data_IF_471026041652
#
_entry.id   IF_471026041652
#
_cell.length_a   1.000
_cell.length_b   1.000
_cell.length_c   1.000
_cell.angle_alpha   90.00
_cell.angle_beta   90.00
_cell.angle_gamma   90.00
#
_symmetry.space_group_name_H-M   'P 1'
#
loop_
_entity.id
_entity.type
_entity.pdbx_description
1 polymer ?
#
# COMPACT_ATOMS: atom_id res chain seq x y z
N UNK A 1 3.46 17.01 41.27
CA UNK A 1 1.75 17.15 41.10
C UNK A 1 1.26 16.70 39.82
N UNK A 2 0.90 15.86 39.07
CA UNK A 2 -0.74 15.29 39.23
C UNK A 2 -1.19 16.25 38.90
N UNK A 3 -1.64 16.40 37.32
CA UNK A 3 -3.00 16.30 36.96
C UNK A 3 -2.89 14.85 36.21
N UNK A 4 -4.28 14.23 37.44
CA UNK A 4 -5.04 12.94 37.35
C UNK A 4 -6.76 13.38 37.72
N UNK A 5 -7.04 13.44 36.80
CA UNK A 5 -8.68 13.03 36.91
C UNK A 5 -9.77 13.70 35.76
N UNK A 6 -9.22 12.77 34.35
CA UNK A 6 -10.77 11.94 34.27
C UNK A 6 -12.10 12.61 34.55
N UNK A 7 -12.99 12.26 33.43
CA UNK A 7 -14.27 12.32 33.14
C UNK A 7 -14.72 11.37 31.78
N UNK A 8 -15.45 10.60 32.60
CA UNK A 8 -16.56 9.27 31.58
C UNK A 8 -17.43 10.03 30.72
N UNK A 9 -17.71 9.82 29.81
CA UNK A 9 -19.18 9.96 29.07
C UNK A 9 -18.97 8.74 28.08
N UNK A 10 -19.83 8.18 28.02
CA UNK A 10 -20.32 6.76 27.02
C UNK A 10 -19.41 6.11 26.23
N UNK A 11 -19.87 5.45 25.35
CA UNK A 11 -18.95 4.70 24.29
C UNK A 11 -17.74 4.87 23.68
N UNK A 12 -16.45 5.06 24.44
CA UNK A 12 -15.37 5.82 24.16
C UNK A 12 -14.17 5.06 25.32
N UNK A 13 -13.07 4.80 24.62
CA UNK A 13 -11.61 4.34 25.50
C UNK A 13 -10.52 5.13 25.25
N UNK A 14 -10.36 5.58 26.22
CA UNK A 14 -8.61 6.53 26.81
C UNK A 14 -7.86 5.43 26.91
N UNK A 15 -6.95 5.45 26.35
CA UNK A 15 -5.49 4.12 26.51
C UNK A 15 -4.62 5.11 26.39
N UNK A 16 -3.45 5.09 27.73
CA UNK A 16 -2.74 5.48 28.91
C UNK A 16 -1.36 5.04 27.94
N UNK A 17 -0.30 6.43 27.86
CA UNK A 17 0.71 6.28 27.48
C UNK A 17 1.65 5.13 26.81
N UNK A 18 2.10 5.66 25.81
CA UNK A 18 3.41 5.12 25.03
C UNK A 18 3.09 5.21 23.42
N UNK A 19 2.15 4.51 23.07
CA UNK A 19 1.69 4.66 21.85
C UNK A 19 0.15 4.64 21.56
N UNK A 20 -0.39 5.44 20.52
CA UNK A 20 -2.13 4.98 20.63
C UNK A 20 -2.25 5.05 18.85
N UNK A 21 -3.02 4.38 18.24
CA UNK A 21 -3.63 4.42 17.18
C UNK A 21 -5.10 4.93 17.22
N UNK A 22 -5.75 5.48 16.81
CA UNK A 22 -7.18 5.78 17.01
C UNK A 22 -7.09 5.65 14.67
N UNK A 23 -8.40 5.13 14.61
CA UNK A 23 -9.29 5.27 13.53
C UNK A 23 -10.44 6.53 13.52
N UNK A 24 -10.04 7.47 12.29
CA UNK A 24 -11.56 8.49 12.01
C UNK A 24 -11.48 7.83 10.65
N UNK A 25 -13.42 7.89 10.75
CA UNK A 25 -13.88 7.48 9.03
C UNK A 25 -14.28 8.76 8.93
N UNK A 26 -14.38 9.83 9.51
CA UNK A 26 -15.14 11.23 8.94
C UNK A 26 -13.83 12.40 8.36
N UNK A 27 -13.29 12.17 7.74
CA UNK A 27 -11.77 13.03 7.85
C UNK A 27 -11.87 14.01 6.52
N UNK A 28 -11.75 15.02 6.51
CA UNK A 28 -11.36 15.85 4.76
C UNK A 28 -9.85 16.30 5.09
N UNK A 29 -9.13 16.41 3.72
CA UNK A 29 -8.00 16.32 2.85
C UNK A 29 -8.11 17.58 2.06
N UNK A 30 -7.45 18.96 2.46
CA UNK A 30 -7.21 20.13 1.87
C UNK A 30 -5.78 20.41 1.34
N UNK A 31 -5.96 19.74 0.48
CA UNK A 31 -4.39 19.59 -0.15
C UNK A 31 -3.23 19.28 0.77
N UNK A 32 -2.39 19.76 1.22
CA UNK A 32 -1.86 19.57 2.77
C UNK A 32 -1.85 19.44 3.88
N UNK A 33 -3.25 19.45 4.42
CA UNK A 33 -3.68 19.72 5.29
C UNK A 33 -4.85 18.63 5.69
N UNK A 34 -4.88 17.83 7.14
CA UNK A 34 -5.98 16.90 7.19
C UNK A 34 -6.77 17.26 8.38
N UNK A 35 -8.05 17.25 7.97
CA UNK A 35 -9.23 18.01 9.21
C UNK A 35 -9.48 16.44 9.72
N UNK A 36 -9.67 16.48 10.90
CA UNK A 36 -10.05 14.82 11.77
C UNK A 36 -10.98 15.78 12.45
N UNK A 37 -12.28 14.65 12.72
CA UNK A 37 -13.54 15.39 13.86
C UNK A 37 -13.01 15.72 14.95
N UNK A 38 -13.26 17.56 15.28
CA UNK A 38 -13.61 18.18 16.52
C UNK A 38 -11.82 18.78 16.89
N UNK A 39 -10.98 18.28 15.49
CA UNK A 39 -9.83 19.31 15.35
C UNK A 39 -9.42 20.62 14.58
N UNK A 40 -8.60 21.67 14.56
CA UNK A 40 -7.92 22.20 13.16
C UNK A 40 -7.22 21.54 12.21
N UNK A 41 -7.53 21.87 11.07
CA UNK A 41 -7.09 21.36 10.21
C UNK A 41 -5.40 21.19 10.70
N UNK A 42 -4.42 19.87 10.86
CA UNK A 42 -2.99 19.76 10.92
C UNK A 42 -2.35 19.90 9.28
N UNK A 43 -1.52 20.65 9.40
CA UNK A 43 -0.81 20.37 8.22
C UNK A 43 0.43 19.03 8.09
N UNK A 44 0.10 17.95 7.15
CA UNK A 44 1.08 17.27 6.78
C UNK A 44 1.62 16.63 5.96
N UNK A 45 3.17 16.08 6.30
CA UNK A 45 4.07 16.13 5.07
C UNK A 45 4.08 14.27 4.20
N UNK A 46 3.52 15.21 3.45
CA UNK A 46 3.39 13.96 2.26
C UNK A 46 3.83 13.21 1.49
N UNK A 47 4.33 11.36 2.17
CA UNK A 47 5.12 10.94 1.57
C UNK A 47 4.71 11.03 0.02
N UNK A 48 3.92 10.62 -0.39
CA UNK A 48 3.61 10.41 -2.07
C UNK A 48 2.13 11.44 -2.47
N UNK A 49 2.17 11.97 -3.67
CA UNK A 49 1.08 13.15 -4.19
C UNK A 49 0.21 11.55 -3.84
N UNK A 50 -1.04 13.19 -3.39
CA UNK A 50 -2.55 12.61 -3.29
C UNK A 50 -3.05 12.90 -4.72
N UNK A 51 -4.54 12.16 -5.42
CA UNK A 51 -4.74 11.95 -6.45
C UNK A 51 -5.84 12.81 -6.19
N UNK A 52 -6.44 13.61 -7.14
CA UNK A 52 -7.92 14.63 -6.73
C UNK A 52 -9.19 13.59 -6.93
N UNK A 53 -8.69 12.06 -7.39
CA UNK A 53 -9.82 10.78 -7.97
C UNK A 53 -9.74 10.48 -6.13
N UNK A 54 -8.79 11.07 -4.92
CA UNK A 54 -8.82 10.12 -3.69
C UNK A 54 -9.88 10.08 -3.22
N UNK A 55 -10.81 9.44 -3.07
CA UNK A 55 -11.80 9.34 -1.90
C UNK A 55 -11.55 8.54 -0.59
N UNK A 56 -11.25 9.09 0.60
CA UNK A 56 -10.65 9.11 1.91
C UNK A 56 -11.52 8.32 2.36
N UNK A 57 -11.11 7.43 2.70
CA UNK A 57 -12.16 6.34 3.87
C UNK A 57 -12.34 6.28 5.48
N UNK A 58 -10.96 6.19 5.42
CA UNK A 58 -10.60 6.76 6.93
C UNK A 58 -8.88 6.98 7.02
N UNK A 59 -8.47 7.17 7.90
CA UNK A 59 -7.76 7.59 8.54
C UNK A 59 -6.92 7.36 9.96
N UNK A 60 -5.80 6.56 10.21
CA UNK A 60 -5.15 6.29 11.35
C UNK A 60 -4.25 6.78 11.92
N UNK A 61 -4.81 7.46 12.98
CA UNK A 61 -3.52 8.39 13.27
C UNK A 61 -2.75 7.42 14.58
N UNK A 62 -1.39 7.48 14.35
CA UNK A 62 -0.58 6.79 15.38
C UNK A 62 0.12 7.55 16.13
N UNK A 63 0.74 7.45 17.24
CA UNK A 63 1.83 8.13 17.71
C UNK A 63 2.84 7.36 18.41
N UNK A 64 3.86 7.65 17.74
CA UNK A 64 5.13 6.85 18.18
C UNK A 64 5.60 7.39 19.62
N UNK A 65 6.37 6.61 20.25
CA UNK A 65 7.05 6.53 21.21
C UNK A 65 7.90 7.60 21.37
N UNK A 66 8.19 7.83 20.18
CA UNK A 66 8.73 9.26 19.72
C UNK A 66 8.79 10.46 20.31
N UNK A 67 7.19 10.20 20.29
CA UNK A 67 6.50 11.87 20.28
C UNK A 67 6.05 12.14 18.73
N UNK A 68 6.12 11.43 17.73
CA UNK A 68 5.93 11.86 16.43
C UNK A 68 4.51 11.53 16.29
N UNK A 69 3.70 11.74 15.36
CA UNK A 69 2.68 11.47 15.11
C UNK A 69 2.57 11.07 13.41
N UNK A 70 1.88 10.07 12.99
CA UNK A 70 2.04 9.67 11.60
C UNK A 70 0.52 9.20 11.38
N UNK A 71 0.00 9.53 10.04
CA UNK A 71 -1.44 9.54 9.51
C UNK A 71 -1.12 8.59 8.36
N UNK A 72 -2.05 7.44 8.55
CA UNK A 72 -2.31 6.36 7.88
C UNK A 72 -3.75 6.58 7.07
N UNK A 73 -3.73 6.88 5.54
CA UNK A 73 -4.58 7.30 4.88
C UNK A 73 -4.91 6.26 4.08
N UNK A 74 -6.24 5.76 4.48
CA UNK A 74 -7.03 4.44 3.69
C UNK A 74 -8.16 5.02 2.55
N UNK A 75 -8.14 4.76 1.53
CA UNK A 75 -8.77 5.15 -0.15
C UNK A 75 -9.76 3.94 0.61
N UNK A 76 -10.77 4.26 -0.43
CA UNK A 76 -11.48 3.49 -1.27
C UNK A 76 -10.79 2.97 -2.62
N UNK A 77 -11.38 1.88 -2.70
CA UNK A 77 -10.80 0.65 -4.04
C UNK A 77 -11.56 -0.43 -4.25
N UNK A 78 -11.49 -0.65 -5.45
CA UNK A 78 -12.56 -1.48 -6.12
C UNK A 78 -11.67 -2.83 -6.42
N UNK A 79 -10.42 -2.53 -6.64
CA UNK A 79 -9.70 -3.67 -6.57
C UNK A 79 -7.91 -4.08 -5.84
N UNK A 80 -7.57 -4.94 -5.93
CA UNK A 80 -6.28 -4.63 -5.23
C UNK A 80 -5.65 -5.62 -5.98
N UNK A 81 -4.14 -5.54 -6.72
CA UNK A 81 -3.10 -6.09 -7.52
C UNK A 81 -2.27 -6.70 -7.14
N UNK A 82 -1.95 -7.84 -7.26
CA UNK A 82 -1.09 -8.51 -7.04
C UNK A 82 -0.08 -9.07 -7.49
N UNK A 83 1.42 -9.65 -7.51
CA UNK A 83 2.05 -10.38 -8.81
C UNK A 83 1.63 -11.80 -8.00
N UNK A 84 1.40 -12.34 -9.50
CA UNK A 84 1.30 -13.87 -9.03
C UNK A 84 2.53 -14.52 -9.03
N UNK A 85 2.80 -14.66 -7.80
CA UNK A 85 4.35 -15.60 -7.32
C UNK A 85 4.16 -17.12 -7.00
N UNK A 86 4.57 -17.14 -8.32
CA UNK A 86 4.56 -19.60 -8.70
C UNK A 86 5.09 -19.60 -7.65
N UNK A 87 4.71 -20.12 -6.41
CA UNK A 87 5.07 -20.34 -5.34
C UNK A 87 5.70 -22.05 -5.51
N UNK A 88 5.08 -22.81 -6.41
CA UNK A 88 5.69 -23.77 -6.81
C UNK A 88 6.81 -24.01 -7.73
N UNK A 89 6.92 -22.87 -8.40
CA UNK A 89 8.40 -22.57 -9.36
C UNK A 89 9.91 -22.56 -8.51
N UNK A 90 9.30 -21.12 -7.22
CA UNK A 90 10.32 -20.95 -6.78
C UNK A 90 11.09 -21.82 -5.57
N UNK A 91 10.35 -22.82 -5.66
CA UNK A 91 10.52 -24.08 -4.42
C UNK A 91 11.94 -25.01 -5.64
N UNK A 92 11.99 -25.17 -6.57
CA UNK A 92 12.81 -26.27 -7.26
C UNK A 92 14.07 -24.97 -7.73
N UNK A 93 14.39 -24.62 -7.47
CA UNK A 93 15.79 -23.53 -7.88
C UNK A 93 16.68 -23.68 -6.36
N UNK A 94 17.70 -24.58 -6.70
CA UNK A 94 18.81 -25.04 -5.81
C UNK A 94 19.42 -23.89 -4.81
N UNK A 95 19.10 -22.88 -4.80
CA UNK A 95 20.13 -21.81 -4.14
C UNK A 95 19.25 -20.56 -3.46
N UNK A 96 17.88 -20.58 -4.13
CA UNK A 96 17.16 -19.44 -3.65
C UNK A 96 15.79 -20.02 -2.48
N UNK A 97 15.83 -21.20 -2.55
CA UNK A 97 14.23 -21.83 -1.60
C UNK A 97 15.03 -21.48 -0.35
N UNK A 98 15.77 -21.19 0.24
CA UNK A 98 15.30 -21.10 2.24
C UNK A 98 14.95 -19.76 2.29
N UNK A 99 14.52 -18.58 2.00
CA UNK A 99 14.03 -17.19 1.87
C UNK A 99 12.31 -17.23 1.37
N UNK A 100 12.31 -18.13 0.43
CA UNK A 100 11.24 -18.12 -0.44
C UNK A 100 9.96 -18.70 0.58
N UNK A 101 10.46 -19.71 0.47
CA UNK A 101 9.49 -21.07 1.28
C UNK A 101 7.96 -21.35 2.31
N UNK A 102 8.44 -19.72 3.31
CA UNK A 102 7.77 -20.07 4.39
C UNK A 102 7.52 -19.25 5.44
N UNK A 103 6.86 -18.28 4.26
CA UNK A 103 6.52 -16.69 4.75
C UNK A 103 4.06 -16.67 4.54
N UNK A 104 3.42 -18.10 4.41
CA UNK A 104 2.61 -17.93 4.26
C UNK A 104 1.70 -16.90 3.38
N UNK A 105 2.51 -16.72 2.47
CA UNK A 105 2.02 -15.91 1.35
C UNK A 105 0.48 -16.15 0.35
N UNK A 106 0.92 -17.10 0.40
CA UNK A 106 -0.51 -18.22 -0.17
C UNK A 106 -1.55 -17.83 -0.01
N UNK A 107 -1.81 -18.25 2.07
CA UNK A 107 -2.24 -18.28 2.75
C UNK A 107 -3.19 -17.00 2.92
N UNK A 108 -2.41 -15.64 2.85
CA UNK A 108 -2.77 -14.21 2.74
C UNK A 108 -3.49 -13.92 1.74
N UNK A 109 -3.13 -14.28 0.86
CA UNK A 109 -3.85 -14.41 -0.32
C UNK A 109 -5.17 -14.80 -0.48
N UNK A 110 -5.41 -16.06 -0.42
CA UNK A 110 -6.44 -16.86 -0.09
C UNK A 110 -7.50 -16.03 0.50
N UNK A 111 -7.19 -15.81 2.09
CA UNK A 111 -7.79 -14.57 3.19
C UNK A 111 -8.33 -13.37 2.44
N UNK A 112 -7.34 -12.59 1.58
CA UNK A 112 -6.99 -11.46 1.04
C UNK A 112 -8.20 -11.34 0.02
N UNK A 113 -8.41 -12.42 -0.87
CA UNK A 113 -9.49 -12.90 -1.61
C UNK A 113 -10.49 -13.16 -1.26
N UNK A 114 -10.83 -13.96 -0.09
CA UNK A 114 -11.83 -14.11 0.88
C UNK A 114 -12.49 -12.76 1.21
N UNK A 115 -11.58 -11.69 1.31
CA UNK A 115 -12.01 -10.45 2.09
C UNK A 115 -12.83 -9.30 0.97
N UNK A 116 -12.10 -9.08 -0.27
CA UNK A 116 -12.25 -8.77 -1.11
C UNK A 116 -13.67 -9.08 -1.98
N UNK A 117 -14.15 -10.67 -1.85
CA UNK A 117 -14.87 -10.83 -2.45
C UNK A 117 -16.32 -10.67 -1.13
N UNK A 118 -15.56 -10.99 -0.12
CA UNK A 118 -16.82 -10.36 0.69
C UNK A 118 -17.80 -9.12 0.90
N UNK A 119 -16.77 -8.22 0.11
CA UNK A 119 -16.92 -6.52 0.10
C UNK A 119 -17.25 -6.41 -1.69
N UNK A 120 -17.40 -7.11 -2.16
CA UNK A 120 -17.97 -7.29 -3.62
C UNK A 120 -16.48 -6.21 -4.27
N UNK A 121 -15.37 -6.55 -4.04
CA UNK A 121 -14.13 -6.25 -4.41
C UNK A 121 -13.10 -7.38 -5.40
N UNK A 122 -12.26 -6.99 -5.69
CA UNK A 122 -11.78 -7.31 -6.80
C UNK A 122 -10.17 -7.49 -6.54
N UNK A 123 -9.41 -9.37 -6.79
CA UNK A 123 -8.30 -9.77 -6.23
C UNK A 123 -7.73 -9.69 -7.94
N UNK A 124 -7.29 -8.61 -8.42
CA UNK A 124 -6.43 -9.24 -9.46
C UNK A 124 -4.97 -9.70 -9.74
N UNK A 125 -4.88 -10.37 -9.85
CA UNK A 125 -3.45 -11.00 -9.93
C UNK A 125 -2.74 -11.52 -11.41
N UNK A 126 -1.58 -10.30 -11.78
CA UNK A 126 -0.96 -10.17 -12.76
C UNK A 126 0.27 -11.26 -12.88
N UNK A 127 0.07 -11.86 -14.10
CA UNK A 127 1.31 -13.11 -14.30
C UNK A 127 2.53 -12.98 -14.42
N UNK A 128 3.17 -14.05 -13.37
CA UNK A 128 4.50 -14.14 -12.76
C UNK A 128 5.29 -13.86 -13.88
N UNK A 129 5.41 -13.48 -16.01
CA UNK A 129 6.41 -14.07 -16.69
C UNK A 129 5.98 -12.27 -16.81
N UNK A 130 4.99 -11.47 -16.17
CA UNK A 130 5.11 -10.27 -16.86
C UNK A 130 6.19 -9.75 -16.60
N UNK A 131 6.30 -8.71 -17.34
CA UNK A 131 7.99 -8.16 -17.24
C UNK A 131 8.16 -6.98 -16.42
N UNK A 132 7.45 -7.04 -15.34
CA UNK A 132 7.54 -5.90 -14.46
C UNK A 132 8.30 -5.02 -14.50
N UNK A 133 9.30 -5.45 -13.65
CA UNK A 133 10.37 -4.80 -13.36
C UNK A 133 11.53 -4.39 -14.75
N UNK A 134 11.24 -5.25 -15.58
CA UNK A 134 11.88 -4.45 -17.17
C UNK A 134 11.59 -3.64 -18.18
N UNK A 135 10.17 -3.40 -18.09
CA UNK A 135 9.52 -2.42 -19.14
C UNK A 135 9.28 -1.26 -18.33
N UNK A 136 9.79 0.03 -19.07
CA UNK A 136 9.61 1.34 -18.70
C UNK A 136 8.33 1.72 -17.99
N UNK A 137 8.22 2.02 -16.77
CA UNK A 137 6.44 2.58 -16.25
C UNK A 137 6.55 4.34 -17.14
N UNK A 138 7.18 4.80 -17.75
CA UNK A 138 7.22 6.08 -18.56
C UNK A 138 6.81 5.75 -20.01
N UNK A 139 7.91 5.19 -20.49
CA UNK A 139 7.80 5.18 -21.81
C UNK A 139 7.24 3.29 -22.53
N UNK A 140 7.41 2.57 -22.11
CA UNK A 140 6.67 1.18 -21.99
C UNK A 140 8.04 0.27 -22.66
N UNK A 141 9.04 0.73 -22.83
CA UNK A 141 10.23 0.13 -23.37
C UNK A 141 10.48 -1.20 -23.00
N UNK A 142 11.04 -2.65 -22.99
CA UNK A 142 11.43 -3.52 -22.28
C UNK A 142 12.58 -4.01 -22.72
N UNK A 143 13.31 -3.97 -21.11
CA UNK A 143 14.78 -4.05 -21.62
C UNK A 143 14.88 -5.39 -21.49
N UNK A 144 16.05 -6.07 -22.63
CA UNK A 144 16.61 -7.58 -22.73
C UNK A 144 16.80 -7.48 -21.45
N UNK A 145 18.07 -7.02 -20.46
CA UNK A 145 18.63 -7.89 -19.84
C UNK A 145 18.47 -5.93 -18.55
N UNK A 146 18.08 -7.13 -17.15
CA UNK A 146 18.35 -6.40 -15.69
C UNK A 146 18.43 -7.26 -14.77
N UNK A 147 19.44 -6.76 -13.88
CA UNK A 147 19.97 -7.31 -12.68
C UNK A 147 19.40 -7.31 -11.49
N UNK A 148 19.14 -8.78 -10.51
CA UNK A 148 18.95 -8.54 -9.53
C UNK A 148 19.33 -7.76 -8.48
N UNK A 149 20.82 -6.75 -8.80
CA UNK A 149 21.48 -6.24 -8.30
C UNK A 149 21.17 -4.48 -8.55
N UNK A 150 20.52 -4.75 -10.05
CA UNK A 150 19.96 -3.58 -9.83
C UNK A 150 18.99 -2.71 -8.96
N UNK A 151 18.94 -2.10 -8.08
CA UNK A 151 17.76 -1.66 -7.54
C UNK A 151 17.35 -0.77 -7.44
N UNK A 152 18.59 0.39 -8.84
CA UNK A 152 17.50 1.41 -9.40
C UNK A 152 17.64 1.10 -11.12
N UNK A 153 16.56 1.57 -11.38
CA UNK A 153 15.80 1.52 -12.83
C UNK A 153 16.35 2.82 -13.98
N UNK A 154 17.31 2.45 -14.37
CA UNK A 154 17.18 3.42 -15.46
C UNK A 154 16.85 3.61 -17.18
N UNK A 155 16.43 4.27 -17.49
CA UNK A 155 15.88 4.20 -19.06
C UNK A 155 16.71 5.19 -19.71
N UNK A 156 16.63 4.80 -20.98
CA UNK A 156 16.96 5.68 -21.68
C UNK A 156 16.02 7.02 -22.40
N UNK A 157 14.68 6.75 -22.18
CA UNK A 157 13.70 8.12 -21.91
C UNK A 157 13.96 9.12 -21.14
N UNK A 158 14.77 8.96 -20.06
CA UNK A 158 15.23 9.52 -19.02
C UNK A 158 14.57 9.37 -17.35
N UNK A 159 13.94 8.56 -17.91
CA UNK A 159 13.56 7.70 -16.41
C UNK A 159 14.45 7.16 -15.33
N UNK A 160 14.23 7.70 -14.40
CA UNK A 160 15.43 7.26 -13.57
C UNK A 160 14.67 6.98 -11.96
N UNK A 161 14.05 5.51 -11.16
CA UNK A 161 13.93 5.39 -9.87
C UNK A 161 14.00 4.37 -9.44
N UNK A 162 13.80 3.82 -8.08
CA UNK A 162 14.13 2.48 -7.85
C UNK A 162 13.14 1.34 -8.48
N UNK A 163 13.60 0.18 -8.99
CA UNK A 163 13.42 -0.77 -9.67
C UNK A 163 11.77 -1.08 -9.14
N UNK A 164 11.87 -1.48 -8.29
CA UNK A 164 10.90 -2.14 -7.56
C UNK A 164 9.26 -1.20 -7.20
N UNK A 165 9.92 0.10 -7.05
CA UNK A 165 8.40 1.14 -7.89
C UNK A 165 8.58 1.34 -9.02
N UNK A 166 9.41 1.25 -10.01
CA UNK A 166 8.68 0.88 -11.54
C UNK A 166 8.11 -0.07 -11.68
N UNK A 167 8.47 -1.37 -11.18
CA UNK A 167 7.53 -2.65 -11.47
C UNK A 167 6.31 -2.26 -10.80
N UNK A 168 5.89 -1.68 -9.49
CA UNK A 168 4.77 -1.41 -8.96
C UNK A 168 4.03 -0.48 -9.90
N UNK A 169 4.54 0.41 -10.52
CA UNK A 169 3.82 1.24 -11.48
C UNK A 169 3.38 0.33 -12.67
N UNK A 170 4.07 -0.69 -13.31
CA UNK A 170 3.58 -1.49 -14.39
C UNK A 170 2.87 -2.40 -13.81
N UNK A 171 2.54 -2.93 -12.91
CA UNK A 171 1.89 -3.85 -12.22
C UNK A 171 0.21 -3.11 -11.92
N UNK A 172 0.65 -1.94 -11.55
CA UNK A 172 -1.14 -1.28 -11.39
C UNK A 172 -1.23 -0.84 -12.79
N UNK A 173 -0.58 -0.68 -13.68
CA UNK A 173 -1.09 -0.57 -15.23
C UNK A 173 -1.68 -1.67 -15.65
N UNK A 174 -1.16 -3.08 -15.73
CA UNK A 174 -1.71 -4.27 -16.10
C UNK A 174 -2.47 -4.81 -14.93
N UNK A 175 -2.96 -4.55 -14.36
CA UNK A 175 -4.09 -4.88 -13.18
C UNK A 175 -5.20 -3.81 -13.43
N UNK A 176 -4.99 -2.45 -14.07
CA UNK A 176 -5.77 -1.84 -14.81
C UNK A 176 -6.67 -2.32 -16.25
N UNK A 177 -5.69 -2.46 -16.79
CA UNK A 177 -5.99 -3.27 -17.91
C UNK A 177 -6.92 -4.97 -17.57
N UNK A 178 -6.92 -5.48 -16.51
CA UNK A 178 -7.09 -6.42 -16.57
C UNK A 178 -8.59 -5.93 -15.97
N UNK A 179 -9.18 -5.23 -15.32
CA UNK A 179 -9.87 -4.92 -14.76
C UNK A 179 -11.34 -4.22 -15.21
N UNK A 180 -10.63 -3.66 -16.45
CA UNK A 180 -11.30 -2.71 -17.32
C UNK A 180 -11.67 -4.03 -18.27
N UNK A 181 -11.13 -5.35 -18.34
CA UNK A 181 -11.46 -6.68 -19.09
C UNK A 181 -12.67 -7.54 -18.27
N UNK A 182 -12.59 -7.16 -16.76
CA UNK A 182 -13.53 -8.04 -16.06
C UNK A 182 -14.45 -7.36 -15.14
N UNK A 183 -14.96 -6.09 -15.20
CA UNK A 183 -15.97 -5.02 -14.87
C UNK A 183 -16.54 -5.00 -15.95
#
# INVERSE_FOLDING_TARGET
MIFKLFAKFGEFVIFSDRSFQIEFLDCKLEGKYLKLPKMTAVRMKLHRPISEKWKLKSVTVSREPSGKYFASLAESFDAVCVEDLNLKGMAGGLHLGKGVHDNGYGLFLSMLEYKLEERGKYLLKVDCYFASSKICSVCGKKKEELSLSDRIYYCECGNRMDRDANAAVNIMNEGKRIFAECA
#
